data_IF_691831767172
#
_entry.id   IF_691831767172
#
_cell.length_a   1.000
_cell.length_b   1.000
_cell.length_c   1.000
_cell.angle_alpha   90.00
_cell.angle_beta   90.00
_cell.angle_gamma   90.00
#
_symmetry.space_group_name_H-M   'P 1'
#
loop_
_entity.id
_entity.type
_entity.pdbx_description
1 polymer ?
#
# COMPACT_ATOMS: atom_id res chain seq x y z
N UNK A 1 9.88 -11.55 -0.98
CA UNK A 1 9.10 -12.80 -1.10
C UNK A 1 9.14 -13.60 -1.58
N UNK A 2 9.98 -14.93 -1.17
CA UNK A 2 10.63 -16.01 -1.62
C UNK A 2 9.59 -16.67 -2.03
N UNK A 3 9.43 -18.18 -2.66
CA UNK A 3 8.86 -18.84 -3.02
C UNK A 3 8.23 -20.17 -2.30
N UNK A 4 8.68 -19.69 -0.94
CA UNK A 4 8.71 -20.79 0.28
C UNK A 4 7.76 -19.41 1.61
N UNK A 5 7.46 -18.12 1.01
CA UNK A 5 6.48 -17.55 2.22
C UNK A 5 5.36 -18.15 2.21
N UNK A 6 4.51 -18.00 3.57
CA UNK A 6 3.41 -17.49 3.92
C UNK A 6 2.77 -16.61 3.15
N UNK A 7 2.13 -16.77 2.30
CA UNK A 7 0.99 -15.85 1.73
C UNK A 7 0.46 -15.05 2.35
N UNK A 8 -0.45 -15.38 3.31
CA UNK A 8 -1.02 -15.08 4.33
C UNK A 8 -0.80 -13.73 5.00
N UNK A 9 0.57 -14.63 5.62
CA UNK A 9 1.03 -13.90 6.88
C UNK A 9 2.23 -12.33 6.06
N UNK A 10 2.60 -12.65 4.48
CA UNK A 10 3.48 -12.03 4.08
C UNK A 10 2.53 -10.22 3.23
N UNK A 11 1.03 -11.15 2.82
CA UNK A 11 0.25 -9.67 2.60
C UNK A 11 -0.36 -8.80 3.71
N UNK A 12 -0.03 -9.68 4.75
CA UNK A 12 -0.93 -8.76 6.19
C UNK A 12 -0.14 -7.60 6.97
N UNK A 13 1.69 -8.69 6.40
CA UNK A 13 2.94 -7.56 7.34
C UNK A 13 2.91 -6.79 5.95
N UNK A 14 2.80 -6.62 4.87
CA UNK A 14 3.13 -5.74 3.34
C UNK A 14 1.73 -5.03 3.89
N UNK A 15 0.97 -5.04 3.71
CA UNK A 15 -0.04 -4.41 4.02
C UNK A 15 -0.16 -3.16 4.99
N UNK A 16 0.29 -3.56 6.14
CA UNK A 16 0.63 -2.88 7.70
C UNK A 16 1.52 -2.26 7.43
N UNK A 17 2.62 -2.69 6.59
CA UNK A 17 4.25 -1.97 6.83
C UNK A 17 4.55 -0.93 5.80
N UNK A 18 3.16 -0.56 4.56
CA UNK A 18 3.16 -0.03 3.75
C UNK A 18 1.93 1.59 4.24
N UNK A 19 0.99 0.86 4.92
CA UNK A 19 -0.13 1.94 5.31
C UNK A 19 -0.09 2.29 6.93
N UNK A 20 0.77 1.65 7.51
CA UNK A 20 0.64 2.58 8.68
C UNK A 20 1.59 4.09 9.03
N UNK A 21 0.47 4.48 9.31
CA UNK A 21 0.62 5.89 9.47
C UNK A 21 0.85 6.60 8.10
N UNK A 22 -0.03 6.07 7.69
CA UNK A 22 -0.01 6.35 5.96
C UNK A 22 1.16 6.57 5.02
N UNK A 23 2.31 5.50 6.01
CA UNK A 23 3.77 5.23 4.99
C UNK A 23 4.33 6.41 5.28
N UNK A 24 3.88 7.20 6.22
CA UNK A 24 5.05 8.70 6.98
C UNK A 24 5.56 7.90 7.55
N UNK A 25 6.05 6.98 7.50
CA UNK A 25 7.51 6.16 8.64
C UNK A 25 8.60 6.20 7.55
N UNK A 26 9.79 6.50 8.48
CA UNK A 26 11.05 6.07 7.65
C UNK A 26 11.36 4.68 7.53
N UNK A 27 10.64 3.61 7.94
CA UNK A 27 10.93 2.20 7.96
C UNK A 27 10.04 2.00 6.84
N UNK A 28 9.09 2.86 6.19
CA UNK A 28 7.79 2.07 5.57
C UNK A 28 8.22 1.18 4.27
N UNK A 29 7.57 0.39 3.84
CA UNK A 29 7.70 -0.56 2.86
C UNK A 29 7.45 -0.04 1.98
N UNK A 30 8.00 0.85 0.62
CA UNK A 30 7.89 1.63 -0.11
C UNK A 30 7.76 0.43 -1.77
N UNK A 31 8.66 -0.86 -1.54
CA UNK A 31 8.96 -1.90 -2.78
C UNK A 31 8.76 -3.18 -2.14
N UNK A 32 7.73 -3.53 -3.11
CA UNK A 32 7.48 -5.41 -2.49
C UNK A 32 7.95 -5.99 -3.65
N UNK A 33 8.87 -7.06 -3.52
CA UNK A 33 9.91 -7.84 -4.41
C UNK A 33 8.91 -9.23 -4.11
N UNK A 34 8.26 -9.74 -4.85
CA UNK A 34 8.20 -11.16 -4.44
C UNK A 34 8.83 -12.21 -6.38
N UNK A 35 8.78 -13.53 -5.54
CA UNK A 35 9.42 -14.08 -6.86
C UNK A 35 8.69 -14.50 -7.58
N UNK A 36 8.48 -15.18 -8.48
CA UNK A 36 7.78 -15.16 -10.03
C UNK A 36 6.73 -16.09 -9.46
N UNK A 37 6.77 -16.94 -9.06
CA UNK A 37 6.12 -17.98 -9.05
C UNK A 37 5.01 -18.01 -7.66
N UNK A 38 5.04 -17.00 -7.07
CA UNK A 38 3.76 -17.02 -5.70
C UNK A 38 3.42 -15.09 -6.69
N UNK A 39 4.17 -14.69 -7.56
CA UNK A 39 3.47 -13.50 -7.87
C UNK A 39 2.16 -12.96 -8.07
N UNK A 40 1.28 -13.54 -9.14
CA UNK A 40 0.00 -13.14 -8.98
C UNK A 40 -0.95 -13.70 -7.99
N UNK A 41 -0.53 -14.71 -6.95
CA UNK A 41 -1.87 -15.06 -5.95
C UNK A 41 -1.28 -13.63 -4.82
N UNK A 42 -0.18 -13.41 -4.73
CA UNK A 42 0.36 -12.34 -3.70
C UNK A 42 -0.19 -11.10 -4.46
N UNK A 43 -0.34 -10.59 -5.37
CA UNK A 43 -0.80 -9.46 -5.96
C UNK A 43 -2.58 -9.32 -5.36
N UNK A 44 -3.18 -10.55 -6.23
CA UNK A 44 -4.71 -10.77 -5.66
C UNK A 44 -4.92 -10.65 -4.38
N UNK A 45 -3.95 -11.13 -3.71
CA UNK A 45 -4.59 -11.03 -2.28
C UNK A 45 -4.04 -9.90 -1.94
N UNK A 46 -3.08 -9.04 -1.98
CA UNK A 46 -2.59 -8.11 -1.25
C UNK A 46 -3.72 -6.61 -2.13
N UNK A 47 -3.86 -6.89 -3.55
CA UNK A 47 -4.86 -5.81 -3.50
C UNK A 47 -6.47 -5.78 -3.00
N UNK A 48 -6.51 -7.30 -2.97
CA UNK A 48 -8.23 -7.73 -1.97
C UNK A 48 -7.99 -6.57 -0.68
N UNK A 49 -6.92 -6.94 0.19
CA UNK A 49 -6.62 -6.46 1.19
C UNK A 49 -6.66 -4.84 1.45
N UNK A 50 -6.21 -4.35 0.41
CA UNK A 50 -5.87 -2.63 0.47
C UNK A 50 -7.37 -2.20 -0.12
N UNK A 51 -8.01 -2.55 -1.02
CA UNK A 51 -9.08 -2.38 -0.93
C UNK A 51 -9.95 -2.13 0.02
N UNK A 52 -10.03 -3.38 1.24
CA UNK A 52 -10.93 -3.61 2.24
C UNK A 52 -10.09 -2.26 3.01
N UNK A 53 -9.47 -1.51 3.56
CA UNK A 53 -8.75 -0.67 4.49
C UNK A 53 -9.61 1.00 4.27
N UNK A 54 -10.18 0.98 5.78
CA UNK A 54 -11.39 2.00 6.06
C UNK A 54 -10.39 3.14 5.81
N UNK A 55 -10.42 4.18 5.26
CA UNK A 55 -10.04 5.57 5.02
C UNK A 55 -11.04 6.15 5.61
N UNK A 56 -10.53 7.29 6.55
CA UNK A 56 -11.66 8.11 7.51
C UNK A 56 -11.25 9.30 8.41
N UNK A 57 -11.94 10.01 9.75
CA UNK A 57 -11.65 10.54 10.38
C UNK A 57 -11.00 9.74 11.23
N UNK A 58 -9.29 10.07 12.07
CA UNK A 58 -9.03 9.48 13.05
C UNK A 58 -9.47 9.20 13.90
N UNK A 59 -10.39 9.39 14.64
CA UNK A 59 -11.41 10.11 15.65
C UNK A 59 -12.06 8.50 15.72
N UNK A 60 -12.60 7.85 14.55
CA UNK A 60 -13.10 6.87 14.57
C UNK A 60 -12.31 5.50 14.57
N UNK A 61 -12.74 4.59 15.75
CA UNK A 61 -12.17 3.69 15.55
C UNK A 61 -11.82 2.15 14.64
N UNK A 62 -12.96 2.57 13.72
CA UNK A 62 -12.83 1.66 12.32
C UNK A 62 -12.13 2.38 11.32
N UNK A 63 -11.06 3.20 11.46
CA UNK A 63 -10.75 4.23 10.55
C UNK A 63 -9.15 3.74 10.47
N UNK A 64 -8.50 3.16 9.49
CA UNK A 64 -7.51 2.52 9.40
C UNK A 64 -6.06 3.28 8.56
N UNK A 65 -6.86 4.39 7.82
CA UNK A 65 -6.00 5.51 7.23
C UNK A 65 -6.23 6.75 7.15
N UNK A 66 -6.06 7.46 8.12
CA UNK A 66 -6.26 8.88 8.69
C UNK A 66 -5.91 9.61 7.44
N UNK A 67 -5.66 10.76 7.62
CA UNK A 67 -4.79 12.32 6.44
C UNK A 67 -3.34 12.34 6.78
N UNK A 68 -2.82 12.42 5.73
CA UNK A 68 -1.07 12.64 5.13
C UNK A 68 -1.17 14.24 6.35
N UNK A 69 -0.01 14.49 6.63
CA UNK A 69 0.60 15.41 7.35
C UNK A 69 0.05 17.04 7.44
N UNK A 70 0.21 17.09 5.66
CA UNK A 70 0.07 18.43 5.32
C UNK A 70 -0.59 18.57 3.83
N UNK A 71 -0.87 19.57 3.39
CA UNK A 71 -0.99 19.80 1.77
C UNK A 71 0.25 19.77 1.16
N UNK A 72 1.68 20.16 1.62
CA UNK A 72 2.56 19.76 0.82
C UNK A 72 3.15 18.28 0.30
N UNK A 73 2.69 17.58 1.96
CA UNK A 73 2.68 15.99 1.23
C UNK A 73 2.16 15.51 0.81
N UNK A 74 0.50 15.72 0.60
CA UNK A 74 -0.52 15.63 0.03
C UNK A 74 -0.02 15.53 -1.33
N UNK A 75 0.15 17.06 -1.97
CA UNK A 75 0.36 17.42 -3.78
C UNK A 75 1.61 16.32 -3.56
N UNK A 76 2.66 16.48 -3.32
CA UNK A 76 4.19 15.09 -3.43
C UNK A 76 3.80 14.12 -3.53
N UNK A 77 2.58 13.90 -3.19
CA UNK A 77 2.20 12.25 -3.30
C UNK A 77 1.80 12.16 -4.74
N UNK A 78 0.55 12.57 -4.93
CA UNK A 78 -0.39 13.06 -6.15
C UNK A 78 0.94 13.35 -7.55
N UNK A 79 1.72 14.31 -7.35
CA UNK A 79 2.97 14.47 -8.35
C UNK A 79 3.44 12.96 -8.64
N UNK A 80 3.74 12.25 -7.30
CA UNK A 80 4.18 10.87 -7.89
C UNK A 80 3.69 9.91 -8.53
N UNK A 81 2.24 9.59 -8.01
CA UNK A 81 1.36 8.59 -8.75
C UNK A 81 1.00 9.40 -9.97
N UNK A 82 0.87 10.75 -10.24
CA UNK A 82 0.67 11.07 -11.62
C UNK A 82 2.33 10.75 -12.69
N UNK A 83 3.36 10.88 -12.00
CA UNK A 83 4.43 10.66 -12.87
C UNK A 83 4.71 9.24 -13.17
N UNK A 84 4.22 8.13 -11.81
CA UNK A 84 4.08 6.61 -12.34
C UNK A 84 3.56 6.23 -13.10
N UNK A 85 1.81 6.51 -13.55
CA UNK A 85 1.17 6.49 -14.28
C UNK A 85 1.75 6.65 -15.82
N UNK A 86 2.41 7.97 -16.48
CA UNK A 86 2.79 8.53 -17.41
C UNK A 86 4.25 7.56 -17.69
N UNK A 87 5.18 7.07 -16.70
CA UNK A 87 5.83 6.13 -17.01
C UNK A 87 5.48 4.58 -17.60
N UNK A 88 4.04 4.60 -17.23
CA UNK A 88 3.72 2.93 -17.37
C UNK A 88 3.26 2.50 -16.36
N UNK A 89 3.45 2.96 -15.50
CA UNK A 89 2.87 1.79 -14.55
C UNK A 89 1.24 1.27 -14.55
N UNK A 90 1.45 0.11 -14.00
CA UNK A 90 -0.17 -0.30 -13.54
C UNK A 90 -0.78 0.03 -12.46
N UNK A 91 -1.99 0.64 -12.24
CA UNK A 91 -2.64 0.77 -11.39
C UNK A 91 -3.69 -0.24 -10.91
N UNK A 92 -3.11 -0.86 -9.84
CA UNK A 92 -3.90 -2.19 -9.33
C UNK A 92 -4.89 -1.92 -8.29
N UNK A 93 -4.83 -0.63 -7.68
CA UNK A 93 -5.95 -0.11 -6.56
C UNK A 93 -5.22 1.65 -6.56
N UNK A 94 -6.50 2.69 -6.43
CA UNK A 94 -6.48 3.70 -6.53
C UNK A 94 -7.76 4.30 -5.26
N UNK A 95 -7.36 5.51 -4.88
CA UNK A 95 -8.35 5.99 -3.98
C UNK A 95 -8.03 7.31 -3.87
#
# INVERSE_FOLDING_TARGET
MLDDADIEQAVNAAAMGKFLHQGQICMAVNRIIVDESIYDDFVERFVAKVKGLQVGDPNEMTTVIGPVINTKQREGLEEKIATAKREGASVLVEG
#
